data_IF_343666509931
#
_entry.id   IF_343666509931
#
_cell.length_a   1.000
_cell.length_b   1.000
_cell.length_c   1.000
_cell.angle_alpha   90.00
_cell.angle_beta   90.00
_cell.angle_gamma   90.00
#
_symmetry.space_group_name_H-M   'P 1'
#
loop_
_entity.id
_entity.type
_entity.pdbx_description
1 polymer ?
#
# COMPACT_ATOMS: atom_id res chain seq x y z
N UNK A 1 -11.03 -21.68 17.09
CA UNK A 1 -10.30 -20.14 17.42
C UNK A 1 -10.85 -19.64 16.89
N UNK A 2 -11.40 -19.00 17.65
CA UNK A 2 -11.87 -17.18 16.99
C UNK A 2 -11.64 -16.28 17.47
N UNK A 3 -10.69 -15.12 16.82
CA UNK A 3 -10.05 -14.24 17.13
C UNK A 3 -10.69 -13.03 16.69
N UNK A 4 -11.07 -12.02 17.82
CA UNK A 4 -11.69 -10.72 17.40
C UNK A 4 -10.62 -9.87 17.61
N UNK A 5 -10.78 -9.13 16.65
CA UNK A 5 -9.86 -7.35 16.00
C UNK A 5 -10.56 -6.69 15.41
N UNK A 6 -10.34 -5.45 15.61
CA UNK A 6 -11.00 -4.29 15.24
C UNK A 6 -9.94 -3.63 13.64
N UNK A 7 -11.10 -3.64 12.62
CA UNK A 7 -10.63 -3.08 11.86
C UNK A 7 -9.88 -1.76 11.96
N UNK A 8 -8.53 -1.66 11.34
CA UNK A 8 -7.85 -0.11 11.43
C UNK A 8 -8.41 0.67 10.88
N UNK A 9 -9.09 0.99 9.32
CA UNK A 9 -9.75 1.50 8.67
C UNK A 9 -10.94 2.40 9.11
N UNK A 10 -11.77 0.91 9.72
CA UNK A 10 -13.28 1.41 9.40
C UNK A 10 -13.96 1.45 10.89
N UNK A 11 -12.75 0.73 11.94
CA UNK A 11 -12.99 0.45 13.60
C UNK A 11 -13.86 -0.36 13.51
N UNK A 12 -14.62 -1.03 12.79
CA UNK A 12 -15.67 -2.27 12.66
C UNK A 12 -15.14 -3.45 13.61
N UNK A 13 -15.67 -3.98 14.08
CA UNK A 13 -15.45 -5.69 14.66
C UNK A 13 -15.16 -6.48 13.52
N UNK A 14 -13.91 -6.93 13.72
CA UNK A 14 -13.41 -8.10 12.72
C UNK A 14 -13.33 -9.67 13.68
N UNK A 15 -13.54 -10.50 12.67
CA UNK A 15 -12.78 -11.63 12.99
C UNK A 15 -12.29 -12.36 12.40
N UNK A 16 -11.01 -13.10 12.71
CA UNK A 16 -10.12 -14.01 11.99
C UNK A 16 -10.61 -15.66 12.49
N UNK A 17 -11.21 -16.46 11.73
CA UNK A 17 -11.91 -17.68 12.17
C UNK A 17 -10.37 -18.95 11.34
N UNK A 18 -10.56 -20.05 11.35
CA UNK A 18 -9.87 -21.00 10.74
C UNK A 18 -10.23 -21.51 9.77
N UNK A 19 -11.69 -21.22 9.60
CA UNK A 19 -12.28 -21.58 8.31
C UNK A 19 -12.25 -20.51 7.07
N UNK A 20 -11.78 -19.30 7.16
CA UNK A 20 -12.03 -18.58 6.07
C UNK A 20 -10.76 -18.17 5.69
N UNK A 21 -9.89 -18.59 4.97
CA UNK A 21 -8.51 -18.13 4.20
C UNK A 21 -8.25 -18.23 2.82
N UNK A 22 -7.53 -17.20 2.03
CA UNK A 22 -7.16 -17.13 1.19
C UNK A 22 -6.80 -18.61 0.08
N UNK A 23 -6.19 -18.21 -1.19
CA UNK A 23 -5.54 -19.70 -1.64
C UNK A 23 -4.13 -19.76 -1.00
N UNK A 24 -3.59 -19.00 -0.31
CA UNK A 24 -2.12 -18.99 0.47
C UNK A 24 -1.99 -19.55 1.70
N UNK A 25 -3.56 -19.87 1.85
CA UNK A 25 -3.75 -20.21 3.63
C UNK A 25 -3.81 -19.01 4.45
N UNK A 26 -3.86 -17.05 4.28
CA UNK A 26 -3.92 -16.56 4.77
C UNK A 26 -4.85 -16.07 5.38
N UNK A 27 -5.28 -15.99 6.74
CA UNK A 27 -6.82 -15.79 7.23
C UNK A 27 -7.51 -14.39 6.55
N UNK A 28 -8.54 -14.57 6.33
CA UNK A 28 -9.31 -13.49 5.77
C UNK A 28 -10.33 -12.86 7.07
N UNK A 29 -10.27 -11.57 7.28
CA UNK A 29 -10.88 -10.70 7.82
C UNK A 29 -12.89 -10.94 7.64
N UNK A 30 -13.75 -11.67 8.52
CA UNK A 30 -14.92 -11.34 8.84
C UNK A 30 -15.86 -11.02 9.66
N UNK A 31 -16.74 -10.44 9.15
CA UNK A 31 -17.97 -9.93 10.33
C UNK A 31 -17.99 -11.42 11.58
N UNK A 32 -19.23 -10.44 12.46
CA UNK A 32 -19.72 -11.58 13.64
C UNK A 32 -21.05 -12.74 12.63
N UNK A 33 -21.45 -12.35 11.76
CA UNK A 33 -21.82 -13.52 11.01
C UNK A 33 -21.31 -14.45 9.92
N UNK A 34 -19.98 -14.14 9.75
CA UNK A 34 -18.79 -14.61 8.92
C UNK A 34 -18.51 -14.61 7.50
N UNK A 35 -19.31 -13.05 6.85
CA UNK A 35 -19.22 -12.51 5.88
C UNK A 35 -18.06 -12.45 5.50
N UNK A 36 -17.35 -11.87 4.35
CA UNK A 36 -16.08 -11.43 3.91
C UNK A 36 -16.51 -9.51 4.42
N UNK A 37 -15.75 -9.20 5.18
CA UNK A 37 -15.64 -7.81 5.80
C UNK A 37 -14.98 -7.31 4.92
N UNK A 38 -16.16 -6.15 4.31
CA UNK A 38 -15.85 -5.22 2.86
C UNK A 38 -15.83 -3.95 3.98
N UNK A 39 -14.16 -3.58 4.04
CA UNK A 39 -14.22 -2.08 4.31
C UNK A 39 -14.44 -1.26 3.38
N UNK A 40 -16.00 -0.96 3.29
CA UNK A 40 -16.09 0.91 2.63
C UNK A 40 -15.73 1.79 2.71
N UNK A 41 -15.14 1.81 4.12
CA UNK A 41 -14.25 3.23 4.36
C UNK A 41 -12.75 2.95 3.98
N UNK A 42 -12.76 2.78 2.26
CA UNK A 42 -11.11 3.23 2.37
C UNK A 42 -10.78 4.72 3.01
N UNK A 43 -9.99 4.90 4.10
CA UNK A 43 -9.27 6.36 3.89
C UNK A 43 -8.62 5.74 2.79
N UNK A 44 -8.68 6.66 1.87
CA UNK A 44 -7.62 6.86 0.75
C UNK A 44 -6.36 7.01 1.89
N UNK A 45 -5.31 6.18 1.49
CA UNK A 45 -3.84 6.14 1.99
C UNK A 45 -3.57 7.89 2.31
N UNK A 46 -3.30 8.90 2.62
CA UNK A 46 -3.05 10.29 2.63
C UNK A 46 -2.09 9.99 1.36
N UNK A 47 -2.28 10.46 0.35
CA UNK A 47 -1.84 9.92 -0.96
C UNK A 47 -0.07 10.13 -0.71
N UNK A 48 0.90 9.12 -1.13
CA UNK A 48 1.91 8.83 -0.81
C UNK A 48 2.58 9.67 0.02
N UNK A 49 2.99 9.57 1.33
CA UNK A 49 3.70 10.18 2.04
C UNK A 49 5.07 10.72 1.38
N UNK A 50 5.03 11.82 1.42
CA UNK A 50 6.68 12.38 0.85
C UNK A 50 7.63 11.22 0.25
N UNK A 51 7.82 10.68 -0.40
CA UNK A 51 9.13 9.38 -0.38
C UNK A 51 10.30 9.84 -0.75
N UNK A 52 11.27 9.39 -0.30
CA UNK A 52 12.58 9.84 -0.83
C UNK A 52 13.15 8.96 -2.04
N UNK A 53 13.40 9.41 -3.46
CA UNK A 53 14.08 8.44 -4.16
C UNK A 53 15.21 7.86 -3.39
N UNK A 54 15.17 6.69 -3.42
CA UNK A 54 16.80 5.76 -2.44
C UNK A 54 17.68 5.77 -3.37
N UNK A 55 17.91 6.42 -4.29
CA UNK A 55 19.14 6.24 -5.23
C UNK A 55 20.00 8.17 -4.72
N UNK A 56 19.02 8.68 -5.02
CA UNK A 56 19.60 10.20 -4.98
C UNK A 56 18.99 10.89 -3.50
N UNK A 57 18.45 10.73 -2.97
CA UNK A 57 17.42 10.79 -1.45
C UNK A 57 16.44 12.26 -1.78
N UNK A 58 16.23 12.84 -2.98
CA UNK A 58 15.29 13.20 -3.56
C UNK A 58 14.19 13.22 -3.10
N UNK A 59 12.80 14.15 -3.27
CA UNK A 59 11.67 13.55 -2.47
C UNK A 59 11.28 13.76 -3.99
N UNK A 60 10.49 12.43 -3.85
CA UNK A 60 9.08 12.13 -5.31
C UNK A 60 8.32 11.89 -4.43
N UNK A 61 7.00 12.15 -5.56
CA UNK A 61 5.46 11.59 -5.38
C UNK A 61 4.97 10.67 -6.81
N UNK A 62 3.74 10.47 -6.34
CA UNK A 62 3.36 9.48 -7.30
C UNK A 62 1.50 9.20 -7.57
N UNK A 63 1.26 10.34 -9.09
CA UNK A 63 0.25 10.80 -9.44
C UNK A 63 -0.33 8.89 -9.83
N UNK A 64 -1.92 9.27 -9.64
CA UNK A 64 -2.52 8.08 -10.14
C UNK A 64 -2.86 8.15 -11.67
N UNK A 65 -2.75 9.27 -12.55
CA UNK A 65 -2.65 9.59 -13.61
C UNK A 65 -1.01 9.19 -14.63
N UNK A 66 0.25 9.26 -13.92
CA UNK A 66 1.40 8.66 -14.18
C UNK A 66 1.27 7.07 -13.93
N UNK A 67 0.62 6.17 -14.71
CA UNK A 67 2.08 4.91 -14.96
C UNK A 67 2.30 4.62 -15.87
N UNK A 68 2.60 3.21 -15.79
CA UNK A 68 3.02 2.66 -17.17
C UNK A 68 2.02 1.59 -17.58
N UNK A 69 2.57 1.35 -18.63
CA UNK A 69 1.39 0.39 -19.33
C UNK A 69 1.55 -0.90 -18.64
N UNK A 70 2.14 -1.30 -17.67
CA UNK A 70 1.81 -2.70 -16.81
C UNK A 70 1.07 -2.01 -15.58
N UNK A 71 0.95 -1.07 -15.54
CA UNK A 71 -0.25 -0.41 -14.03
C UNK A 71 0.53 -0.20 -13.16
N UNK A 72 2.17 0.30 -13.11
CA UNK A 72 2.83 0.48 -11.60
C UNK A 72 3.24 1.94 -11.74
N UNK A 73 2.89 2.74 -10.72
CA UNK A 73 3.05 4.39 -10.67
C UNK A 73 4.78 4.40 -11.55
N UNK A 74 4.48 5.65 -11.72
CA UNK A 74 6.05 6.14 -12.59
C UNK A 74 6.47 7.50 -11.04
N UNK A 75 7.37 7.27 -10.67
CA UNK A 75 7.98 8.46 -9.88
C UNK A 75 8.24 9.50 -10.27
N UNK A 76 7.70 11.34 -9.59
CA UNK A 76 7.39 12.59 -10.13
C UNK A 76 8.47 12.50 -9.37
N UNK A 77 9.26 14.28 -9.45
CA UNK A 77 9.36 15.22 -8.86
C UNK A 77 8.14 15.94 -8.13
N UNK A 78 8.88 15.95 -7.23
CA UNK A 78 8.11 17.11 -5.90
C UNK A 78 7.62 18.49 -6.42
N UNK A 79 8.79 19.04 -7.06
CA UNK A 79 8.66 20.09 -7.30
C UNK A 79 8.17 20.43 -8.43
N UNK A 80 8.13 19.63 -9.27
CA UNK A 80 8.50 20.01 -10.96
C UNK A 80 6.74 19.18 -11.55
N UNK A 81 6.55 18.03 -10.91
CA UNK A 81 5.45 17.25 -11.54
C UNK A 81 5.58 16.81 -12.90
N UNK A 82 7.13 16.51 -12.78
CA UNK A 82 7.96 15.59 -14.53
C UNK A 82 7.98 14.13 -13.29
N UNK A 83 8.98 13.89 -14.31
CA UNK A 83 9.02 11.81 -14.44
C UNK A 83 10.58 11.98 -13.28
N UNK A 84 10.40 11.77 -12.24
CA UNK A 84 11.96 11.64 -11.62
C UNK A 84 12.98 10.89 -12.26
N UNK A 85 13.74 11.66 -13.12
CA UNK A 85 14.95 11.05 -13.76
C UNK A 85 16.39 11.09 -12.81
N UNK A 86 16.00 9.67 -11.98
CA UNK A 86 17.33 9.55 -11.61
C UNK A 86 18.85 9.42 -12.22
N UNK A 87 19.63 10.26 -12.67
CA UNK A 87 21.00 10.23 -12.55
C UNK A 87 21.75 9.44 -12.15
N UNK A 88 21.85 9.07 -10.79
CA UNK A 88 23.01 8.92 -9.72
C UNK A 88 22.74 7.32 -9.75
N UNK A 89 23.88 6.93 -10.64
CA UNK A 89 24.05 4.97 -10.24
C UNK A 89 24.18 4.52 -9.09
N UNK A 90 23.90 3.28 -8.32
CA UNK A 90 23.15 2.83 -6.74
C UNK A 90 25.39 3.20 -6.52
N UNK A 91 25.57 4.00 -5.65
CA UNK A 91 26.03 3.79 -4.51
C UNK A 91 26.40 2.27 -4.26
N UNK A 92 27.10 1.14 -4.76
CA UNK A 92 27.34 0.09 -4.21
C UNK A 92 28.60 0.62 -3.13
N UNK A 93 28.44 1.03 -2.03
CA UNK A 93 29.12 0.57 -0.47
C UNK A 93 29.15 -1.03 -0.48
N UNK A 94 30.18 -1.21 -1.23
CA UNK A 94 30.68 -3.07 -0.82
C UNK A 94 30.54 -3.11 0.65
N UNK A 95 30.15 -4.06 0.80
CA UNK A 95 29.94 -4.69 2.24
C UNK A 95 30.46 -6.09 2.08
#
# INVERSE_FOLDING_TARGET
MKIIAWCYNCKQQICFNNATRNRNGVAIPVDDYGNLHSCRHKNRKPGFQSQKCFRCGQVIHFDENYRSISGKYIPLDWNLGKRHECNETPYLENR
#
